data_IF_186572669957
#
_entry.id   IF_186572669957
#
_cell.length_a   1.000
_cell.length_b   1.000
_cell.length_c   1.000
_cell.angle_alpha   90.00
_cell.angle_beta   90.00
_cell.angle_gamma   90.00
#
_symmetry.space_group_name_H-M   'P 1'
#
loop_
_entity.id
_entity.type
_entity.pdbx_description
1 polymer ?
#
# COMPACT_ATOMS: atom_id res chain seq x y z
N UNK A 1 -2.18 7.76 20.69
CA UNK A 1 -2.45 7.38 19.34
C UNK A 1 -3.64 6.70 19.73
N UNK A 2 -5.10 6.95 18.74
CA UNK A 2 -6.10 6.32 19.02
C UNK A 2 -6.59 5.05 17.43
N UNK A 3 -7.18 3.97 17.54
CA UNK A 3 -7.31 3.52 16.23
C UNK A 3 -8.28 2.71 16.33
N UNK A 4 -8.63 2.50 14.88
CA UNK A 4 -9.93 1.73 14.69
C UNK A 4 -9.69 0.56 13.63
N UNK A 5 -10.62 -0.26 14.05
CA UNK A 5 -10.65 -1.45 12.87
C UNK A 5 -11.28 -1.37 11.80
N UNK A 6 -10.37 -1.57 10.35
CA UNK A 6 -11.05 -1.28 9.06
C UNK A 6 -11.25 -2.41 7.91
N UNK A 7 -10.07 -3.71 8.87
CA UNK A 7 -10.60 -4.80 7.94
C UNK A 7 -10.16 -4.88 6.47
N UNK A 8 -9.08 -3.90 6.14
CA UNK A 8 -8.49 -3.76 5.18
C UNK A 8 -9.24 -3.62 3.71
N UNK A 9 -10.44 -2.89 4.24
CA UNK A 9 -11.64 -2.58 3.31
C UNK A 9 -11.84 -1.21 3.10
N UNK A 10 -12.44 -0.41 1.45
CA UNK A 10 -12.56 1.11 1.80
C UNK A 10 -13.66 1.06 2.37
N UNK A 11 -14.85 0.57 2.39
CA UNK A 11 -16.29 0.94 3.69
C UNK A 11 -15.60 1.11 5.19
N UNK A 12 -14.73 -0.13 5.28
CA UNK A 12 -14.47 -0.03 6.73
C UNK A 12 -13.25 0.81 7.35
N UNK A 13 -12.45 1.11 5.97
CA UNK A 13 -11.89 2.84 6.50
C UNK A 13 -12.29 3.73 6.68
N UNK A 14 -13.96 4.33 5.42
CA UNK A 14 -14.90 4.78 6.05
C UNK A 14 -15.16 5.40 7.69
N UNK A 15 -16.34 4.02 7.84
CA UNK A 15 -16.64 3.73 9.29
C UNK A 15 -15.52 4.06 10.21
N UNK A 16 -14.04 3.15 9.83
CA UNK A 16 -13.41 3.85 11.09
C UNK A 16 -12.84 5.01 11.14
N UNK A 17 -12.69 5.83 9.89
CA UNK A 17 -12.11 7.50 10.11
C UNK A 17 -13.61 8.15 10.75
N UNK A 18 -14.85 7.87 10.53
CA UNK A 18 -16.03 8.57 10.98
C UNK A 18 -15.76 8.41 12.84
N UNK A 19 -15.58 7.16 13.40
CA UNK A 19 -16.06 7.15 14.62
C UNK A 19 -14.64 8.02 15.03
N UNK A 20 -13.11 7.70 14.10
CA UNK A 20 -11.86 8.90 14.87
C UNK A 20 -12.24 10.51 14.84
N UNK A 21 -13.05 10.57 13.98
CA UNK A 21 -13.19 12.33 13.38
C UNK A 21 -14.66 12.91 14.88
N UNK A 22 -15.41 11.70 15.62
CA UNK A 22 -16.26 11.92 16.09
C UNK A 22 -16.09 11.96 17.44
N UNK A 23 -14.84 11.21 18.01
CA UNK A 23 -14.23 10.68 19.54
C UNK A 23 -13.13 11.68 19.30
N UNK A 24 -12.45 12.32 18.09
CA UNK A 24 -11.31 13.02 18.18
C UNK A 24 -11.49 14.40 17.52
N UNK A 25 -11.25 15.73 18.38
CA UNK A 25 -11.44 16.79 17.82
C UNK A 25 -10.29 17.57 16.96
N UNK A 26 -9.21 16.49 17.48
CA UNK A 26 -7.29 17.13 16.82
C UNK A 26 -7.09 16.17 16.67
N UNK A 27 -6.88 15.67 14.94
CA UNK A 27 -6.23 14.74 14.57
C UNK A 27 -5.63 15.28 13.49
N UNK A 28 -4.26 14.88 13.95
CA UNK A 28 -2.90 15.76 13.05
C UNK A 28 -2.16 15.12 11.92
N UNK A 29 -2.50 13.80 11.97
CA UNK A 29 -2.11 13.00 10.57
C UNK A 29 -2.86 11.27 10.81
N UNK A 30 -3.15 10.36 9.85
CA UNK A 30 -3.81 9.15 9.83
C UNK A 30 -2.66 8.21 8.87
N UNK A 31 -1.97 7.02 9.69
CA UNK A 31 -1.65 6.04 9.19
C UNK A 31 -2.78 4.99 8.86
N UNK A 32 -3.33 4.80 7.37
CA UNK A 32 -3.72 3.79 7.33
C UNK A 32 -3.46 2.19 6.52
N UNK A 33 -3.93 0.96 7.11
CA UNK A 33 -3.04 -0.28 7.08
C UNK A 33 -3.15 -0.18 5.83
N UNK A 34 -3.74 0.11 4.80
CA UNK A 34 -3.49 -0.10 2.92
C UNK A 34 -4.22 1.35 2.49
N UNK A 35 -4.17 1.34 0.96
CA UNK A 35 -4.55 2.48 0.64
C UNK A 35 -6.38 2.11 0.44
N UNK A 36 -6.35 0.94 0.11
CA UNK A 36 -8.25 0.93 0.18
C UNK A 36 -8.67 1.43 1.33
N UNK A 37 -7.94 1.32 2.55
CA UNK A 37 -8.50 1.63 4.05
C UNK A 37 -8.60 3.52 4.03
N UNK A 38 -7.00 4.03 3.11
CA UNK A 38 -6.90 5.32 3.01
C UNK A 38 -7.89 5.97 2.32
N UNK A 39 -8.50 5.60 1.26
CA UNK A 39 -9.19 6.28 0.22
C UNK A 39 -10.71 5.83 1.09
N UNK A 40 -11.28 4.78 1.73
CA UNK A 40 -12.04 5.14 2.68
C UNK A 40 -12.37 6.30 3.54
N UNK A 41 -11.07 6.49 4.19
CA UNK A 41 -10.62 7.17 5.30
C UNK A 41 -11.20 8.54 4.82
N UNK A 42 -10.12 9.09 3.30
CA UNK A 42 -10.53 10.44 2.54
C UNK A 42 -12.20 10.92 2.13
N UNK A 43 -12.81 9.59 2.02
CA UNK A 43 -14.38 9.80 1.76
C UNK A 43 -14.93 10.58 3.03
N UNK A 44 -14.22 9.91 4.04
CA UNK A 44 -15.09 10.01 5.13
C UNK A 44 -14.55 12.00 5.86
N UNK A 45 -13.44 11.80 5.83
CA UNK A 45 -13.13 13.47 5.73
C UNK A 45 -13.06 14.30 4.73
N UNK A 46 -13.83 13.69 3.71
CA UNK A 46 -14.80 14.88 2.67
C UNK A 46 -15.78 15.53 2.91
N UNK A 47 -16.69 14.24 3.47
CA UNK A 47 -18.15 14.45 3.89
C UNK A 47 -17.53 15.30 5.10
N UNK A 48 -17.10 15.20 6.45
CA UNK A 48 -16.64 15.96 7.32
C UNK A 48 -16.18 17.35 7.04
N UNK A 49 -15.58 17.83 6.14
CA UNK A 49 -15.09 18.83 5.46
C UNK A 49 -13.67 19.05 6.59
N UNK A 50 -12.97 17.95 6.76
CA UNK A 50 -12.21 18.07 7.75
C UNK A 50 -10.25 17.02 6.25
N UNK A 51 -9.88 17.56 5.96
CA UNK A 51 -8.97 16.94 5.34
C UNK A 51 -7.32 17.21 5.98
N UNK A 52 -7.12 15.70 6.24
CA UNK A 52 -5.77 15.32 7.53
C UNK A 52 -4.78 15.47 6.20
N UNK A 53 -4.15 15.18 6.84
CA UNK A 53 -2.80 14.51 6.00
C UNK A 53 -2.78 12.78 6.52
N UNK A 54 -2.54 12.02 5.08
CA UNK A 54 -3.04 10.71 5.13
C UNK A 54 -1.97 9.94 4.55
N UNK A 55 -1.46 8.62 5.10
CA UNK A 55 -0.50 7.67 3.85
C UNK A 55 -1.10 6.27 4.40
N UNK A 56 -0.80 5.75 3.52
CA UNK A 56 -1.41 4.27 2.87
C UNK A 56 -0.34 3.16 2.95
N UNK A 57 -0.88 2.58 2.46
CA UNK A 57 0.27 0.96 2.00
C UNK A 57 0.07 0.37 0.91
N UNK A 58 0.77 -0.23 0.21
CA UNK A 58 0.51 -1.07 -1.08
C UNK A 58 0.77 -0.27 -2.03
N UNK A 59 0.77 0.85 -2.73
CA UNK A 59 1.17 1.48 -3.46
C UNK A 59 -0.03 0.96 -4.69
N UNK A 60 -1.32 1.02 -4.32
CA UNK A 60 -2.40 0.32 -5.63
C UNK A 60 -2.63 1.53 -6.73
N UNK A 61 -2.94 0.97 -7.51
CA UNK A 61 -3.31 1.94 -8.78
C UNK A 61 -3.92 3.05 -8.26
N UNK A 62 -4.94 2.97 -7.43
CA UNK A 62 -6.00 4.03 -7.27
C UNK A 62 -5.35 5.09 -6.36
N UNK A 63 -4.81 4.27 -5.03
CA UNK A 63 -3.43 4.97 -4.09
C UNK A 63 -2.49 6.03 -5.15
N UNK A 64 -2.05 5.94 -6.05
CA UNK A 64 -1.02 6.30 -6.82
C UNK A 64 -1.89 7.53 -7.52
N UNK A 65 -3.17 7.14 -7.89
CA UNK A 65 -3.59 8.30 -8.55
C UNK A 65 -3.88 9.41 -7.38
N UNK A 66 -4.46 8.96 -6.23
CA UNK A 66 -4.86 9.84 -5.10
C UNK A 66 -3.26 10.75 -4.72
N UNK A 67 -2.31 10.07 -4.72
CA UNK A 67 -0.77 11.10 -4.30
C UNK A 67 -0.44 11.32 -5.36
N UNK A 68 -0.95 11.59 -6.64
CA UNK A 68 -0.94 12.66 -7.89
C UNK A 68 -1.36 13.39 -7.87
N UNK A 69 -3.02 13.92 -7.27
CA UNK A 69 -3.64 14.69 -7.12
C UNK A 69 -3.92 15.01 -6.10
N UNK A 70 -2.87 14.80 -4.88
CA UNK A 70 -2.26 15.33 -3.31
C UNK A 70 -3.52 14.74 -2.06
N UNK A 71 -4.50 14.05 -2.77
CA UNK A 71 -5.50 13.51 -1.62
C UNK A 71 -4.56 12.38 -0.86
N UNK A 72 -3.86 11.74 -1.00
CA UNK A 72 -2.74 10.84 -0.11
C UNK A 72 -1.57 11.44 -0.33
N UNK A 73 -1.09 11.78 1.20
CA UNK A 73 0.55 12.04 1.03
C UNK A 73 1.46 11.23 0.29
N UNK A 74 1.43 10.20 0.97
CA UNK A 74 2.37 9.16 0.69
C UNK A 74 1.47 7.74 0.50
N UNK A 75 2.74 6.71 -0.19
CA UNK A 75 1.87 5.44 0.47
C UNK A 75 3.03 4.28 0.55
N UNK A 76 3.40 3.46 1.59
CA UNK A 76 4.67 2.71 1.57
C UNK A 76 4.33 1.33 0.91
N UNK A 77 5.14 0.96 -0.64
CA UNK A 77 5.01 -0.31 -1.00
C UNK A 77 6.13 -1.26 -0.73
N UNK A 78 5.55 -2.55 -0.63
CA UNK A 78 6.42 -3.80 -0.65
C UNK A 78 6.30 -4.68 -1.72
N UNK A 79 5.94 -3.76 -3.07
CA UNK A 79 5.88 -4.66 -4.42
C UNK A 79 4.98 -6.19 -4.11
N UNK A 80 3.77 -6.13 -3.58
CA UNK A 80 2.67 -7.73 -3.57
C UNK A 80 3.35 -8.09 -4.57
N UNK A 81 3.24 -7.54 -6.20
CA UNK A 81 3.32 -8.55 -7.42
C UNK A 81 4.47 -9.06 -7.59
N UNK A 82 5.58 -8.44 -7.10
CA UNK A 82 7.12 -8.97 -7.19
C UNK A 82 7.39 -10.19 -6.14
N UNK A 83 6.77 -9.77 -5.11
CA UNK A 83 6.60 -11.22 -3.50
C UNK A 83 6.01 -11.74 -4.25
N UNK A 84 4.32 -12.21 -5.43
CA UNK A 84 3.98 -13.46 -5.64
C UNK A 84 4.53 -13.72 -6.27
N UNK A 85 5.28 -12.81 -7.66
CA UNK A 85 6.22 -13.65 -8.83
C UNK A 85 7.02 -14.63 -8.14
N UNK A 86 7.91 -14.02 -7.21
CA UNK A 86 8.98 -14.99 -6.69
C UNK A 86 8.53 -16.14 -6.11
N UNK A 87 7.03 -15.75 -5.31
CA UNK A 87 6.74 -17.01 -4.03
C UNK A 87 6.88 -17.90 -5.25
N UNK A 88 5.66 -17.60 -6.22
CA UNK A 88 5.59 -18.76 -7.33
C UNK A 88 6.51 -19.51 -7.95
N UNK A 89 7.35 -18.37 -8.47
CA UNK A 89 9.26 -19.23 -8.92
C UNK A 89 9.82 -19.89 -8.05
N UNK A 90 10.02 -19.40 -6.39
CA UNK A 90 10.49 -20.12 -5.24
C UNK A 90 9.70 -21.47 -5.44
N UNK A 91 8.67 -21.83 -5.20
CA UNK A 91 7.70 -22.95 -5.74
C UNK A 91 8.31 -23.94 -7.00
N UNK A 92 8.30 -23.52 -8.09
CA UNK A 92 8.71 -24.30 -9.12
C UNK A 92 9.99 -24.74 -8.94
N UNK A 93 11.23 -23.99 -8.56
CA UNK A 93 12.47 -24.44 -8.38
C UNK A 93 12.79 -25.44 -7.23
N UNK A 94 11.49 -25.35 -5.78
CA UNK A 94 11.90 -26.38 -5.26
C UNK A 94 11.25 -27.75 -5.41
N UNK A 95 10.11 -27.94 -6.48
CA UNK A 95 9.41 -28.68 -6.90
C UNK A 95 10.45 -29.39 -7.86
N UNK A 96 11.14 -28.37 -8.60
CA UNK A 96 12.33 -28.69 -9.69
C UNK A 96 13.58 -29.58 -8.91
N UNK A 97 13.59 -29.45 -7.73
CA UNK A 97 14.68 -29.89 -6.83
C UNK A 97 15.84 -29.23 -6.97
N UNK A 98 15.45 -27.60 -6.70
CA UNK A 98 16.67 -26.87 -7.15
C UNK A 98 16.76 -26.49 -5.66
N UNK A 99 17.56 -25.74 -5.16
CA UNK A 99 17.78 -25.16 -3.57
C UNK A 99 17.52 -23.46 -3.76
N UNK A 100 16.18 -23.27 -2.59
CA UNK A 100 15.76 -22.36 -2.98
C UNK A 100 16.11 -21.64 -1.62
N UNK A 101 16.56 -20.43 -1.31
CA UNK A 101 16.87 -19.66 0.46
C UNK A 101 15.45 -19.77 0.87
N UNK A 102 16.10 -19.81 2.16
CA UNK A 102 14.36 -20.17 2.88
C UNK A 102 14.01 -18.65 3.04
N UNK A 103 14.49 -18.16 3.10
CA UNK A 103 13.71 -15.58 3.11
C UNK A 103 14.28 -15.33 1.71
N UNK A 104 13.90 -14.52 0.92
CA UNK A 104 13.95 -13.76 0.05
C UNK A 104 13.68 -12.18 0.82
N UNK A 105 14.40 -11.32 1.20
CA UNK A 105 14.09 -10.10 1.30
C UNK A 105 13.44 -8.92 0.18
N UNK A 106 12.23 -8.23 -0.09
CA UNK A 106 11.70 -7.13 -0.84
C UNK A 106 12.59 -6.05 -0.29
N UNK A 107 12.78 -5.05 -1.09
CA UNK A 107 13.07 -3.76 -0.95
C UNK A 107 11.44 -2.74 -0.53
N UNK A 108 11.18 -2.31 0.65
CA UNK A 108 10.36 -0.94 1.09
C UNK A 108 10.66 0.35 0.32
N UNK A 109 9.34 0.96 -0.51
CA UNK A 109 9.65 2.09 -0.96
C UNK A 109 8.61 2.88 -0.65
N UNK A 110 9.04 4.26 -0.45
CA UNK A 110 7.96 5.24 0.21
C UNK A 110 7.34 6.21 -1.16
N UNK A 111 6.27 5.57 -1.54
CA UNK A 111 5.66 6.26 -2.98
C UNK A 111 4.92 7.70 -2.44
N UNK A 112 5.30 8.87 -3.10
CA UNK A 112 5.03 10.12 -2.80
C UNK A 112 4.88 10.74 -4.18
N UNK A 113 4.32 11.62 -3.90
CA UNK A 113 4.46 13.11 -5.33
C UNK A 113 5.35 13.01 -6.37
N UNK A 114 6.78 12.98 -6.07
CA UNK A 114 8.27 13.14 -6.40
C UNK A 114 8.72 11.37 -7.42
N UNK A 115 8.26 10.71 -6.47
CA UNK A 115 8.58 8.91 -7.50
C UNK A 115 7.04 8.51 -7.58
N UNK A 116 5.90 8.98 -7.84
CA UNK A 116 4.71 7.98 -7.91
C UNK A 116 4.49 7.88 -9.34
N UNK A 117 5.21 8.76 -10.31
CA UNK A 117 5.17 8.34 -11.70
C UNK A 117 5.49 7.25 -12.41
N UNK A 118 6.56 6.76 -11.90
CA UNK A 118 6.95 5.36 -11.82
C UNK A 118 6.19 4.07 -11.29
N UNK A 119 5.35 4.41 -10.66
CA UNK A 119 4.15 3.63 -9.94
C UNK A 119 2.78 3.58 -10.55
N UNK A 120 2.57 4.44 -11.63
CA UNK A 120 1.15 4.94 -12.75
C UNK A 120 1.17 3.88 -13.65
N UNK A 121 0.69 2.39 -13.37
CA UNK A 121 0.76 1.88 -14.14
C UNK A 121 0.24 0.65 -13.49
N UNK A 122 -1.20 0.26 -14.78
CA UNK A 122 -1.55 -0.97 -13.71
C UNK A 122 -0.44 -1.91 -13.25
N UNK A 123 -0.95 -3.08 -12.62
CA UNK A 123 -0.30 -4.56 -12.03
C UNK A 123 0.06 -4.76 -13.38
N UNK A 124 -0.08 -5.36 -14.65
CA UNK A 124 -0.41 -6.38 -15.67
C UNK A 124 0.79 -5.51 -16.57
N UNK A 125 1.14 -4.37 -16.19
CA UNK A 125 2.21 -3.26 -17.11
C UNK A 125 3.77 -3.27 -16.12
N UNK A 126 3.55 -3.29 -14.71
CA UNK A 126 4.44 -2.94 -13.88
C UNK A 126 5.64 -4.44 -14.09
N UNK A 127 7.28 -4.06 -14.01
CA UNK A 127 8.23 -4.76 -14.29
C UNK A 127 8.11 -6.09 -13.54
N UNK A 128 8.06 -7.71 -13.97
CA UNK A 128 8.77 -8.18 -13.13
C UNK A 128 10.02 -8.44 -12.74
N UNK A 129 9.48 -9.39 -11.55
CA UNK A 129 11.19 -9.49 -10.92
C UNK A 129 11.93 -10.51 -11.53
N UNK A 130 13.44 -10.12 -11.71
CA UNK A 130 14.25 -11.26 -12.34
C UNK A 130 14.72 -12.21 -10.99
N UNK A 131 14.71 -13.15 -10.98
CA UNK A 131 15.22 -13.95 -9.84
C UNK A 131 16.09 -13.78 -8.69
N UNK A 132 17.62 -13.48 -9.94
CA UNK A 132 18.51 -13.02 -10.12
C UNK A 132 19.16 -11.74 -9.39
N UNK A 133 17.95 -11.03 -9.06
CA UNK A 133 18.37 -9.53 -8.86
C UNK A 133 18.10 -9.86 -7.08
N UNK A 134 17.41 -10.75 -6.69
CA UNK A 134 17.21 -11.12 -5.41
C UNK A 134 17.37 -12.06 -4.77
N UNK A 135 17.70 -12.70 -5.06
CA UNK A 135 18.55 -14.79 -4.92
C UNK A 135 20.24 -14.71 -5.24
N UNK A 136 20.90 -14.46 -4.46
CA UNK A 136 22.44 -14.34 -4.76
C UNK A 136 23.03 -15.57 -4.57
N UNK A 137 23.64 -16.23 -5.11
CA UNK A 137 23.63 -18.07 -5.48
C UNK A 137 25.07 -17.99 -4.51
#
# INVERSE_FOLDING_TARGET
>A
MNSRPGYFLRDGGYAAMRQLLAAEPRIDGVLAANDFMALGALDAMREAGRMIPIVGVNATPEGVQAIKVGDLLASVSFDAMKMACLGVEAAVRVLSGEKVPAEILLPVEVVDRTNCGAWDLPYAQRPLPEWTDYVIA
#
